data_IF_470925392471
#
_entry.id   IF_470925392471
#
_cell.length_a   1.000
_cell.length_b   1.000
_cell.length_c   1.000
_cell.angle_alpha   90.00
_cell.angle_beta   90.00
_cell.angle_gamma   90.00
#
_symmetry.space_group_name_H-M   'P 1'
#
loop_
_entity.id
_entity.type
_entity.pdbx_description
1 polymer ?
#
# COMPACT_ATOMS: atom_id res chain seq x y z
N UNK A 1 -18.74 51.25 -23.30
CA UNK A 1 -17.39 50.80 -22.45
C UNK A 1 -17.56 49.11 -23.24
N UNK A 2 -16.61 48.80 -23.46
CA UNK A 2 -16.31 47.37 -23.99
C UNK A 2 -16.32 46.45 -22.71
N UNK A 3 -16.80 45.61 -22.78
CA UNK A 3 -17.01 44.58 -22.04
C UNK A 3 -15.77 43.58 -22.28
N UNK A 4 -14.32 43.91 -21.88
CA UNK A 4 -13.28 42.67 -21.31
C UNK A 4 -13.90 41.13 -21.38
N UNK A 5 -14.10 40.24 -21.78
CA UNK A 5 -14.08 38.91 -21.80
C UNK A 5 -13.19 37.87 -21.24
N UNK A 6 -13.15 37.94 -19.54
CA UNK A 6 -12.50 37.22 -19.19
C UNK A 6 -11.68 35.98 -20.17
N UNK A 7 -10.43 36.40 -20.75
CA UNK A 7 -9.47 35.17 -20.71
C UNK A 7 -9.58 34.10 -20.43
N UNK A 8 -9.78 33.02 -20.78
CA UNK A 8 -9.81 31.83 -20.06
C UNK A 8 -8.29 31.27 -19.78
N UNK A 9 -7.36 31.80 -19.13
CA UNK A 9 -6.20 31.03 -18.78
C UNK A 9 -5.69 29.99 -19.08
N UNK A 10 -6.92 29.09 -18.90
CA UNK A 10 -6.28 27.11 -18.62
C UNK A 10 -5.49 27.18 -20.33
N UNK A 11 -4.43 26.35 -20.26
CA UNK A 11 -3.55 26.19 -21.48
C UNK A 11 -4.54 24.75 -22.15
N UNK A 12 -4.73 24.97 -23.60
CA UNK A 12 -6.07 24.24 -24.19
C UNK A 12 -4.97 22.90 -24.08
N UNK A 13 -5.84 21.95 -24.05
CA UNK A 13 -5.16 20.61 -23.92
C UNK A 13 -4.78 20.11 -25.13
N UNK A 14 -3.78 20.23 -25.48
CA UNK A 14 -3.71 20.00 -27.37
C UNK A 14 -3.35 18.31 -27.65
N UNK A 15 -4.38 17.83 -27.88
CA UNK A 15 -4.35 16.39 -28.40
C UNK A 15 -3.25 15.90 -29.49
N UNK A 16 -2.94 14.15 -29.56
CA UNK A 16 -1.96 14.09 -30.19
C UNK A 16 -1.59 14.47 -31.85
N UNK A 17 -3.12 14.46 -32.70
CA UNK A 17 -3.28 14.94 -33.78
C UNK A 17 -3.01 16.20 -34.32
N UNK A 18 -3.15 16.73 -33.35
CA UNK A 18 -3.07 18.17 -33.25
C UNK A 18 -1.71 18.82 -33.42
N UNK A 19 -0.61 17.95 -32.78
CA UNK A 19 0.97 18.19 -32.71
C UNK A 19 1.62 17.61 -33.61
N UNK A 20 1.03 16.29 -34.64
CA UNK A 20 1.27 15.45 -35.26
C UNK A 20 1.36 16.87 -36.69
N UNK A 21 0.26 17.13 -36.94
CA UNK A 21 -0.02 17.81 -37.39
C UNK A 21 1.01 19.23 -37.71
N UNK A 22 1.39 19.83 -36.26
CA UNK A 22 1.94 21.43 -36.27
C UNK A 22 3.59 20.91 -37.09
N UNK A 23 4.18 19.98 -36.49
CA UNK A 23 5.51 18.91 -36.95
C UNK A 23 5.33 18.95 -38.15
N UNK A 24 4.68 18.25 -38.59
CA UNK A 24 4.52 18.14 -39.96
C UNK A 24 4.95 18.73 -41.03
N UNK A 25 3.87 19.71 -41.04
CA UNK A 25 3.92 21.05 -42.04
C UNK A 25 4.59 21.96 -41.30
N UNK A 26 5.63 21.97 -40.20
CA UNK A 26 6.72 22.87 -39.50
C UNK A 26 7.55 22.60 -40.70
N UNK A 27 8.08 21.10 -41.08
CA UNK A 27 8.96 20.26 -41.63
C UNK A 27 9.00 20.84 -42.60
N UNK A 28 7.59 21.24 -43.86
CA UNK A 28 7.13 21.14 -45.00
C UNK A 28 7.38 22.37 -45.58
N UNK A 29 7.37 23.97 -44.68
CA UNK A 29 7.22 24.70 -44.90
C UNK A 29 8.00 26.16 -44.17
N UNK A 30 8.61 25.21 -42.93
CA UNK A 30 9.77 25.89 -42.13
C UNK A 30 8.94 27.27 -41.46
N UNK A 31 8.16 27.20 -41.85
CA UNK A 31 7.44 28.94 -41.24
C UNK A 31 6.32 28.53 -39.81
N UNK A 32 6.38 29.21 -38.52
CA UNK A 32 5.35 28.90 -37.81
C UNK A 32 3.91 29.77 -38.37
N UNK A 33 3.98 30.77 -38.79
CA UNK A 33 2.83 31.71 -39.10
C UNK A 33 2.32 30.71 -40.21
N UNK A 34 2.34 30.35 -40.71
CA UNK A 34 1.75 29.15 -41.85
C UNK A 34 1.19 28.22 -41.61
N UNK A 35 2.57 27.25 -40.24
CA UNK A 35 1.35 26.06 -39.64
C UNK A 35 -0.09 26.80 -39.18
N UNK A 36 0.11 27.81 -38.29
CA UNK A 36 -0.58 28.28 -37.37
C UNK A 36 -2.02 28.44 -38.55
N UNK A 37 -2.14 29.08 -39.51
CA UNK A 37 -3.07 29.95 -40.60
C UNK A 37 -3.80 28.31 -40.98
N UNK A 38 -2.77 27.29 -41.81
CA UNK A 38 -3.24 25.94 -41.99
C UNK A 38 -3.91 25.16 -40.92
N UNK A 39 -3.71 24.97 -39.71
CA UNK A 39 -3.71 24.93 -38.43
C UNK A 39 -5.91 25.37 -37.89
N UNK A 40 -5.65 26.84 -37.97
CA UNK A 40 -6.82 27.23 -38.09
C UNK A 40 -7.89 26.53 -39.39
N UNK A 41 -7.08 26.66 -40.13
CA UNK A 41 -7.80 26.08 -41.61
C UNK A 41 -8.48 24.60 -41.50
N UNK A 42 -7.85 23.73 -40.81
CA UNK A 42 -8.27 22.36 -41.12
C UNK A 42 -8.63 21.83 -39.46
N UNK A 43 -9.07 22.62 -38.33
CA UNK A 43 -9.21 22.21 -36.67
C UNK A 43 -9.86 22.94 -36.68
N UNK A 44 -10.48 23.97 -36.91
CA UNK A 44 -11.63 25.09 -36.88
C UNK A 44 -11.33 25.76 -35.22
N UNK A 45 -10.15 25.53 -34.80
CA UNK A 45 -10.00 25.81 -33.26
C UNK A 45 -9.73 27.13 -33.03
N UNK A 46 -10.89 27.61 -31.85
CA UNK A 46 -10.83 29.12 -31.39
C UNK A 46 -9.70 29.74 -31.37
N UNK A 47 -8.68 28.40 -31.22
CA UNK A 47 -7.29 28.91 -30.37
C UNK A 47 -6.13 28.00 -31.11
N UNK A 48 -4.74 28.88 -31.47
CA UNK A 48 -3.88 27.44 -32.15
C UNK A 48 -2.48 27.63 -31.35
N UNK A 49 -1.74 26.88 -31.15
CA UNK A 49 -0.64 26.21 -30.79
C UNK A 49 0.42 27.87 -30.87
N UNK A 50 0.78 28.46 -29.60
CA UNK A 50 1.70 29.36 -29.79
C UNK A 50 3.31 28.84 -30.37
N UNK A 51 3.86 29.63 -30.90
CA UNK A 51 5.31 29.81 -31.48
C UNK A 51 6.28 28.95 -30.80
N UNK A 52 6.29 28.94 -29.19
CA UNK A 52 7.18 28.48 -27.89
C UNK A 52 6.50 27.10 -28.08
N UNK A 53 5.23 26.31 -28.21
CA UNK A 53 4.69 25.64 -28.68
C UNK A 53 5.16 24.51 -28.93
N UNK A 54 4.76 24.96 -30.08
CA UNK A 54 5.37 24.39 -31.42
C UNK A 54 6.54 23.94 -31.59
N UNK A 55 7.40 25.03 -31.29
CA UNK A 55 8.99 24.96 -31.78
C UNK A 55 9.56 24.14 -29.98
N UNK A 56 8.78 23.19 -29.14
CA UNK A 56 8.85 22.57 -28.38
C UNK A 56 8.85 21.46 -28.49
N UNK A 57 7.41 21.28 -29.88
CA UNK A 57 7.33 19.98 -30.17
C UNK A 57 8.07 19.65 -30.78
N UNK A 58 8.51 20.41 -32.16
CA UNK A 58 9.51 19.79 -33.01
C UNK A 58 10.80 19.99 -32.41
N UNK A 59 11.55 20.21 -31.30
CA UNK A 59 12.61 20.46 -30.49
C UNK A 59 12.59 18.91 -29.79
N UNK A 60 11.70 18.16 -29.44
CA UNK A 60 10.97 17.39 -28.89
C UNK A 60 11.18 15.90 -29.80
N UNK A 61 10.91 16.55 -31.12
CA UNK A 61 10.57 15.23 -32.52
C UNK A 61 11.54 15.26 -32.49
N UNK A 62 12.83 16.15 -32.77
CA UNK A 62 14.23 16.37 -32.96
C UNK A 62 15.15 15.68 -32.23
N UNK A 63 15.19 15.22 -30.97
CA UNK A 63 15.75 14.96 -30.01
C UNK A 63 15.34 13.16 -30.34
N UNK A 64 13.84 12.86 -29.66
CA UNK A 64 13.55 11.84 -29.74
C UNK A 64 12.76 10.87 -30.96
N UNK A 65 12.21 11.82 -32.05
CA UNK A 65 12.07 10.67 -32.55
C UNK A 65 10.51 10.73 -32.43
N UNK A 66 10.11 11.33 -31.79
CA UNK A 66 8.72 10.97 -31.48
C UNK A 66 7.81 12.54 -31.01
N UNK A 67 6.20 12.56 -31.57
CA UNK A 67 5.61 13.57 -31.00
C UNK A 67 4.64 12.95 -29.59
N UNK A 68 4.80 11.69 -29.19
CA UNK A 68 3.85 11.54 -28.26
C UNK A 68 4.67 12.11 -26.49
N UNK A 69 4.23 12.75 -25.45
CA UNK A 69 4.51 13.09 -24.52
C UNK A 69 4.80 12.53 -23.40
N UNK A 70 6.22 12.15 -23.98
CA UNK A 70 7.01 10.94 -22.78
C UNK A 70 6.48 10.52 -21.71
N UNK A 71 6.30 11.79 -21.08
CA UNK A 71 6.12 11.58 -19.37
C UNK A 71 4.34 11.71 -19.07
N UNK A 72 3.91 11.04 -20.24
CA UNK A 72 2.75 10.46 -19.46
C UNK A 72 2.65 9.15 -18.52
N UNK A 73 1.50 8.64 -17.96
CA UNK A 73 1.63 7.53 -16.82
C UNK A 73 1.87 6.54 -17.90
N UNK A 74 1.58 6.44 -19.10
CA UNK A 74 1.38 4.94 -19.60
C UNK A 74 2.58 4.92 -20.59
N UNK A 75 3.74 5.82 -20.85
CA UNK A 75 4.91 6.03 -21.47
C UNK A 75 5.98 5.53 -20.50
N UNK A 76 6.41 4.09 -20.46
CA UNK A 76 7.35 3.25 -20.18
C UNK A 76 8.36 4.71 -19.77
N UNK A 77 8.60 5.33 -20.88
CA UNK A 77 9.71 6.37 -20.75
C UNK A 77 9.58 7.96 -20.36
N UNK A 78 10.06 7.86 -19.12
CA UNK A 78 10.12 9.59 -18.34
C UNK A 78 9.03 9.96 -17.98
N UNK A 79 8.51 9.23 -16.64
CA UNK A 79 8.10 10.05 -15.85
C UNK A 79 8.89 10.93 -15.34
N UNK A 80 7.67 12.41 -14.59
CA UNK A 80 8.24 13.08 -13.92
C UNK A 80 8.73 12.21 -12.43
N UNK A 81 9.72 12.30 -12.72
CA UNK A 81 10.47 11.96 -11.06
C UNK A 81 9.41 12.51 -9.77
N UNK A 82 8.72 11.62 -9.19
CA UNK A 82 7.66 12.22 -7.94
C UNK A 82 8.57 12.90 -7.31
N UNK A 83 7.64 13.90 -5.89
CA UNK A 83 8.63 14.02 -4.62
C UNK A 83 8.92 13.16 -4.03
N UNK A 84 10.23 12.87 -3.86
CA UNK A 84 11.06 11.62 -3.10
C UNK A 84 10.18 11.40 -1.83
N UNK A 85 10.28 10.04 -1.58
CA UNK A 85 9.45 9.48 -0.44
C UNK A 85 10.59 9.60 0.48
N UNK A 86 9.84 9.71 1.48
CA UNK A 86 10.50 9.77 3.25
C UNK A 86 10.63 8.08 3.48
N UNK A 87 10.04 7.44 3.26
CA UNK A 87 10.00 6.18 3.44
C UNK A 87 11.38 5.18 2.44
N UNK A 88 12.44 5.50 3.19
CA UNK A 88 13.83 4.61 2.86
C UNK A 88 13.81 3.70 3.28
N UNK A 89 14.44 2.35 2.29
CA UNK A 89 14.84 1.22 3.68
C UNK A 89 15.44 1.42 4.98
N UNK A 90 16.10 2.13 5.16
CA UNK A 90 17.23 2.59 6.28
C UNK A 90 15.74 2.78 6.85
N UNK A 91 14.99 3.70 7.19
CA UNK A 91 13.73 4.09 7.87
C UNK A 91 13.41 3.14 8.19
N UNK A 92 12.38 2.41 7.05
CA UNK A 92 11.85 1.14 7.43
C UNK A 92 12.81 0.39 8.52
N UNK A 93 13.91 -0.16 7.98
CA UNK A 93 14.54 -1.05 9.23
C UNK A 93 14.63 -0.51 10.44
N UNK A 94 15.13 1.25 10.37
CA UNK A 94 15.45 1.59 12.23
C UNK A 94 13.63 0.97 13.18
N UNK A 95 12.59 1.73 11.78
CA UNK A 95 11.30 1.71 12.54
C UNK A 95 10.83 0.04 12.75
N UNK A 96 11.63 -1.11 12.18
CA UNK A 96 11.30 -2.11 12.65
C UNK A 96 12.27 -2.84 13.36
N UNK A 97 13.59 -2.13 14.09
CA UNK A 97 14.52 -2.48 15.28
C UNK A 97 13.45 -1.78 16.12
N UNK A 98 13.13 -0.33 16.14
CA UNK A 98 12.87 0.44 17.22
C UNK A 98 11.13 -0.46 17.46
N UNK A 99 10.37 -1.24 17.22
CA UNK A 99 9.38 -1.50 17.20
C UNK A 99 9.37 -3.12 18.09
N UNK A 100 10.47 -4.02 17.68
CA UNK A 100 11.13 -5.06 18.05
C UNK A 100 11.49 -4.63 19.79
N UNK A 101 12.16 -3.52 19.69
CA UNK A 101 13.11 -2.97 21.47
C UNK A 101 11.66 -2.49 21.76
N UNK A 102 10.70 -2.23 21.62
CA UNK A 102 9.70 -1.53 22.33
C UNK A 102 8.31 -1.59 22.03
N UNK A 103 7.64 -2.75 22.19
CA UNK A 103 6.60 -3.35 21.19
C UNK A 103 5.28 -2.06 21.16
N UNK A 104 5.06 -1.83 22.91
CA UNK A 104 3.72 -1.21 23.74
C UNK A 104 4.16 0.51 23.51
N UNK A 105 5.10 1.16 22.51
CA UNK A 105 5.11 2.74 22.54
C UNK A 105 4.45 3.19 21.69
N UNK A 106 3.76 4.59 21.65
CA UNK A 106 3.45 4.05 21.13
C UNK A 106 3.81 5.08 19.56
N UNK A 107 2.65 5.51 18.34
CA UNK A 107 3.51 5.93 17.38
C UNK A 107 3.38 7.88 17.26
N UNK A 108 3.01 8.08 18.17
CA UNK A 108 3.38 9.47 17.97
C UNK A 108 4.82 9.73 18.92
N UNK A 109 5.58 9.02 20.10
CA UNK A 109 6.44 8.65 21.22
C UNK A 109 7.61 8.46 20.31
N UNK A 110 7.36 7.52 19.60
CA UNK A 110 7.98 6.59 18.21
C UNK A 110 8.14 7.81 17.47
N UNK A 111 7.50 8.40 16.23
CA UNK A 111 7.65 9.56 15.61
C UNK A 111 8.94 10.14 16.22
N UNK A 112 8.49 10.90 17.93
CA UNK A 112 9.39 11.92 17.55
C UNK A 112 10.72 11.31 18.52
N UNK A 113 11.07 10.28 18.41
CA UNK A 113 12.22 9.24 18.48
C UNK A 113 13.30 9.16 17.63
N UNK A 114 12.35 8.73 16.62
CA UNK A 114 12.98 8.75 15.29
C UNK A 114 13.08 9.87 13.74
N UNK A 115 12.25 11.31 14.92
CA UNK A 115 12.19 11.82 13.95
C UNK A 115 11.36 11.95 13.02
N UNK A 116 10.60 11.47 12.80
CA UNK A 116 9.72 10.70 11.32
C UNK A 116 8.00 11.41 11.92
N UNK A 117 7.82 11.68 10.51
CA UNK A 117 6.15 12.21 10.96
C UNK A 117 5.03 11.29 11.34
N UNK A 118 3.98 11.27 11.88
CA UNK A 118 3.37 10.31 12.23
C UNK A 118 2.89 9.63 11.39
N UNK A 119 2.40 10.43 10.71
CA UNK A 119 1.58 9.63 9.18
C UNK A 119 2.63 8.77 8.41
N UNK A 120 4.23 9.10 8.73
CA UNK A 120 4.90 8.41 7.65
C UNK A 120 5.04 7.24 8.24
N UNK A 121 5.25 7.38 9.89
CA UNK A 121 5.35 6.22 10.55
C UNK A 121 4.10 5.15 10.52
N UNK A 122 3.06 5.90 10.54
CA UNK A 122 1.80 4.65 10.30
C UNK A 122 1.73 4.11 9.15
N UNK A 123 2.09 4.69 7.90
CA UNK A 123 2.15 4.26 7.06
C UNK A 123 3.58 3.13 7.07
N UNK A 124 4.49 3.64 7.58
CA UNK A 124 5.59 2.13 7.47
C UNK A 124 4.85 1.13 7.96
N UNK A 125 4.53 1.37 9.54
CA UNK A 125 4.09 -0.15 10.07
C UNK A 125 2.88 -0.74 9.53
N UNK A 126 1.90 -0.22 8.80
CA UNK A 126 0.96 -0.49 7.51
C UNK A 126 0.95 -1.28 7.03
N UNK A 127 1.48 -0.57 5.53
CA UNK A 127 2.15 -0.75 4.92
C UNK A 127 3.20 -1.81 3.95
N UNK A 128 4.38 -1.17 4.89
CA UNK A 128 5.41 -1.69 4.74
C UNK A 128 5.96 -2.80 5.35
N UNK A 129 5.63 -2.56 6.96
CA UNK A 129 5.81 -3.96 7.57
C UNK A 129 4.36 -5.24 7.84
N UNK A 130 3.16 -4.42 7.25
CA UNK A 130 2.41 -5.26 7.73
C UNK A 130 2.01 -5.48 8.98
N UNK A 131 2.13 -5.02 9.92
CA UNK A 131 1.62 -4.74 11.25
C UNK A 131 0.49 -4.87 11.56
N UNK A 132 -0.37 -5.78 12.43
CA UNK A 132 -1.58 -5.15 12.91
C UNK A 132 -1.56 -4.46 14.31
N UNK A 133 -2.97 -3.47 14.51
CA UNK A 133 -2.85 -3.40 16.01
C UNK A 133 -3.14 -4.26 16.83
N UNK A 134 -2.15 -4.09 18.01
CA UNK A 134 -1.91 -4.90 18.72
C UNK A 134 -3.52 -5.13 19.60
N UNK A 135 -4.30 -5.73 19.97
CA UNK A 135 -5.58 -6.11 21.10
C UNK A 135 -4.84 -6.03 22.64
N UNK A 136 -5.18 -5.06 23.56
CA UNK A 136 -5.00 -5.69 24.46
C UNK A 136 -5.80 -6.39 25.54
N UNK A 137 -5.08 -7.20 25.56
CA UNK A 137 -5.69 -8.51 26.78
C UNK A 137 -5.61 -7.84 27.78
N UNK A 138 -6.65 -7.65 28.74
CA UNK A 138 -6.32 -7.40 30.30
C UNK A 138 -6.82 -8.74 30.77
N UNK A 139 -5.82 -8.88 32.14
CA UNK A 139 -5.99 -10.38 32.75
C UNK A 139 -5.45 -9.95 34.04
N UNK A 140 -5.50 -10.45 35.37
CA UNK A 140 -5.40 -10.65 36.65
C UNK A 140 -4.07 -10.58 36.38
N UNK A 141 -3.42 -9.25 37.47
CA UNK A 141 -1.79 -9.28 37.75
C UNK A 141 -1.92 -10.69 38.43
N UNK A 142 -0.47 -11.38 38.05
CA UNK A 142 0.00 -12.97 38.48
C UNK A 142 1.26 -12.15 39.24
N UNK A 143 0.93 -12.92 40.95
CA UNK A 143 2.30 -13.20 41.41
C UNK A 143 3.37 -13.78 41.37
N UNK A 144 4.97 -13.86 41.75
CA UNK A 144 5.92 -14.79 40.94
C UNK A 144 5.16 -15.98 41.44
N UNK A 145 4.76 -16.24 42.46
CA UNK A 145 4.36 -17.28 43.71
C UNK A 145 3.20 -17.98 42.93
N UNK A 146 2.32 -17.14 42.23
CA UNK A 146 1.14 -17.85 41.62
C UNK A 146 1.17 -18.44 40.18
N UNK A 147 2.43 -17.81 39.69
CA UNK A 147 3.17 -18.24 38.49
C UNK A 147 3.19 -20.00 38.61
N UNK A 148 4.10 -19.93 39.84
CA UNK A 148 4.96 -21.32 40.02
C UNK A 148 3.40 -22.50 40.11
N UNK A 149 2.99 -21.94 41.02
CA UNK A 149 1.66 -22.68 41.83
C UNK A 149 0.41 -23.06 40.59
N UNK A 150 0.50 -22.12 39.52
CA UNK A 150 -0.66 -22.56 38.12
C UNK A 150 0.08 -23.14 37.62
N UNK A 151 1.68 -23.39 37.47
CA UNK A 151 2.34 -24.38 36.21
C UNK A 151 2.36 -25.65 37.28
N UNK A 152 2.38 -25.65 38.73
CA UNK A 152 2.59 -27.10 39.32
C UNK A 152 0.65 -27.83 39.27
N UNK A 153 -0.30 -26.94 39.13
CA UNK A 153 -1.42 -27.10 39.26
C UNK A 153 -1.63 -27.52 37.70
N UNK A 154 -1.01 -26.62 36.82
CA UNK A 154 -1.53 -27.43 35.21
C UNK A 154 -0.21 -28.95 34.90
N UNK A 155 0.42 -28.91 35.41
CA UNK A 155 1.53 -30.31 35.79
C UNK A 155 0.46 -31.70 36.09
N UNK A 156 -0.06 -31.05 37.54
CA UNK A 156 -0.78 -32.57 38.23
C UNK A 156 -2.24 -32.46 37.48
N UNK A 157 -2.75 -31.55 36.94
CA UNK A 157 -4.01 -31.74 35.80
C UNK A 157 -3.72 -32.73 34.80
N UNK A 158 -2.37 -32.29 33.97
CA UNK A 158 -1.87 -33.28 32.98
C UNK A 158 -1.86 -34.63 33.02
N UNK A 159 -1.18 -34.81 33.88
CA UNK A 159 -0.88 -36.18 34.90
C UNK A 159 -2.35 -36.83 35.29
N UNK A 160 -3.27 -36.43 35.44
CA UNK A 160 -4.68 -36.73 36.15
C UNK A 160 -5.33 -37.16 34.90
N UNK A 161 -5.33 -36.40 33.89
CA UNK A 161 -6.39 -36.47 32.41
C UNK A 161 -5.31 -37.94 31.74
N UNK A 162 -3.84 -37.91 31.58
CA UNK A 162 -3.57 -39.43 31.14
C UNK A 162 -3.58 -40.52 32.31
N UNK A 163 -3.62 -39.90 33.42
CA UNK A 163 -3.85 -41.88 34.31
C UNK A 163 -5.16 -42.42 34.32
N UNK A 164 -6.53 -41.44 33.82
CA UNK A 164 -7.17 -41.34 34.13
C UNK A 164 -8.77 -40.77 33.26
N UNK A 165 -8.98 -41.68 32.08
CA UNK A 165 -9.75 -41.31 30.91
C UNK A 165 -10.63 -40.90 31.28
N UNK A 166 -11.62 -41.15 32.36
CA UNK A 166 -13.49 -40.99 32.91
C UNK A 166 -12.74 -39.04 33.82
N UNK A 167 -11.26 -39.34 34.10
CA UNK A 167 -11.42 -37.74 34.54
C UNK A 167 -12.27 -36.32 34.02
N UNK A 168 -12.02 -36.11 32.91
CA UNK A 168 -12.95 -35.16 32.41
C UNK A 168 -14.30 -35.62 32.20
N UNK A 169 -14.86 -36.25 32.42
CA UNK A 169 -16.60 -36.86 32.23
C UNK A 169 -16.74 -37.14 30.85
N UNK A 170 -16.20 -37.10 30.14
CA UNK A 170 -16.82 -37.40 28.71
C UNK A 170 -16.74 -39.44 28.47
N UNK A 171 -16.76 -40.12 29.67
CA UNK A 171 -17.05 -41.22 29.47
C UNK A 171 -18.56 -41.35 29.48
N UNK A 172 -19.22 -41.10 29.77
CA UNK A 172 -21.10 -41.08 30.12
C UNK A 172 -21.72 -41.76 28.99
N UNK A 173 -22.10 -43.05 28.98
CA UNK A 173 -22.98 -43.56 27.78
C UNK A 173 -23.51 -42.52 26.86
N UNK A 174 -24.28 -41.59 27.51
CA UNK A 174 -25.11 -40.38 27.34
C UNK A 174 -24.16 -39.46 26.61
N UNK A 175 -23.04 -39.25 26.57
CA UNK A 175 -22.53 -38.69 25.53
C UNK A 175 -21.87 -39.23 24.39
N UNK A 176 -21.47 -40.52 24.35
CA UNK A 176 -21.35 -41.19 23.49
C UNK A 176 -22.00 -41.50 22.01
N UNK A 177 -23.37 -41.12 22.35
CA UNK A 177 -24.33 -41.65 21.79
C UNK A 177 -24.53 -39.74 20.44
N UNK A 178 -24.28 -38.91 21.88
CA UNK A 178 -24.30 -37.30 20.96
C UNK A 178 -23.19 -37.13 20.28
N UNK A 179 -22.21 -37.80 20.38
CA UNK A 179 -20.88 -38.08 19.97
C UNK A 179 -20.69 -38.61 18.38
N UNK A 180 -21.63 -39.87 18.34
CA UNK A 180 -22.22 -40.42 16.84
C UNK A 180 -22.81 -39.95 16.12
N UNK A 181 -24.26 -39.55 16.46
CA UNK A 181 -24.54 -38.88 16.30
C UNK A 181 -24.15 -37.16 15.52
N UNK A 182 -22.97 -36.40 16.36
CA UNK A 182 -22.47 -35.64 15.31
C UNK A 182 -21.17 -36.61 14.50
N UNK A 183 -21.68 -36.54 13.44
CA UNK A 183 -20.72 -37.52 12.68
C UNK A 183 -19.51 -37.12 12.45
N UNK A 184 -18.57 -38.33 12.35
CA UNK A 184 -17.67 -38.11 12.31
C UNK A 184 -15.99 -37.48 12.06
N UNK A 185 -16.42 -36.27 11.73
CA UNK A 185 -15.45 -35.12 11.02
C UNK A 185 -14.92 -34.22 12.17
N UNK A 186 -15.49 -33.69 13.33
CA UNK A 186 -15.02 -33.34 14.54
C UNK A 186 -14.00 -33.90 15.50
N UNK A 187 -13.63 -35.05 16.05
CA UNK A 187 -12.75 -35.74 16.60
C UNK A 187 -11.79 -35.59 16.40
N UNK A 188 -11.30 -36.13 14.88
CA UNK A 188 -10.31 -36.23 14.38
C UNK A 188 -9.18 -35.07 14.98
N UNK A 189 -9.53 -33.96 14.38
CA UNK A 189 -9.01 -32.49 13.92
C UNK A 189 -8.61 -31.98 15.63
N UNK A 190 -9.08 -31.99 16.67
CA UNK A 190 -8.86 -32.15 17.82
C UNK A 190 -7.49 -32.33 18.53
N UNK A 191 -7.61 -34.08 18.25
CA UNK A 191 -6.73 -34.63 19.01
C UNK A 191 -5.64 -34.41 18.47
N UNK A 192 -5.65 -34.45 16.70
CA UNK A 192 -3.81 -34.26 16.33
C UNK A 192 -3.52 -32.44 16.39
N UNK A 193 -4.02 -31.25 16.64
CA UNK A 193 -4.06 -30.51 16.94
C UNK A 193 -3.02 -29.89 17.86
N UNK A 194 -3.05 -30.64 19.06
CA UNK A 194 -2.24 -30.56 20.10
C UNK A 194 -0.94 -31.16 19.79
N UNK A 195 -0.50 -32.16 19.52
CA UNK A 195 0.69 -32.93 19.23
C UNK A 195 1.58 -32.40 18.02
N UNK A 196 1.16 -31.08 17.61
CA UNK A 196 2.40 -30.50 16.38
C UNK A 196 3.00 -29.14 17.11
N UNK A 197 2.40 -28.53 18.36
CA UNK A 197 3.44 -27.40 19.15
C UNK A 197 4.39 -27.43 20.18
N UNK A 198 4.63 -28.97 20.25
CA UNK A 198 5.80 -29.28 21.15
C UNK A 198 6.99 -29.68 20.50
N UNK A 199 7.39 -29.25 19.22
CA UNK A 199 8.65 -29.54 18.32
C UNK A 199 9.03 -27.95 17.61
N UNK A 200 9.14 -26.96 18.53
CA UNK A 200 9.43 -25.76 17.94
C UNK A 200 9.87 -24.97 19.12
#
# INVERSE_FOLDING_TARGET
>A
MAETTPVNTSMPNWKLEHRIFCVEFYFKHGSFTTVNELFHAKFEAASSPCKSVIQSWVSHCRAYGTVLNLNTKDSKRLTHSGRPRKRTAEVIDDVREAVGNSPKRSIRKRSQSLSITPTTLWRVLKQDLSFFPYRIQTGQKLSNVDKVKRVAMAEKLVAKVESCDSFLGFSSPRMRLILSWMGGSIVRTMYFGVLRSLQR
#
